data_IF_176798095127
#
_entry.id   IF_176798095127
#
_cell.length_a   1.000
_cell.length_b   1.000
_cell.length_c   1.000
_cell.angle_alpha   90.00
_cell.angle_beta   90.00
_cell.angle_gamma   90.00
#
_symmetry.space_group_name_H-M   'P 1'
#
loop_
_entity.id
_entity.type
_entity.pdbx_description
1 polymer ?
#
# COMPACT_ATOMS: atom_id res chain seq x y z
N UNK A 1 -21.75 4.78 18.73
CA UNK A 1 -21.26 4.25 19.83
C UNK A 1 -20.44 4.88 21.21
N UNK A 2 -19.41 6.03 20.33
CA UNK A 2 -18.97 6.97 21.69
C UNK A 2 -20.14 8.22 21.32
N UNK A 3 -20.43 8.76 20.73
CA UNK A 3 -21.42 9.89 20.80
C UNK A 3 -22.21 9.05 21.53
N UNK A 4 -22.98 8.31 21.03
CA UNK A 4 -24.54 7.86 21.97
C UNK A 4 -23.93 7.92 23.58
N UNK A 5 -22.77 7.88 24.20
CA UNK A 5 -22.49 7.25 25.33
C UNK A 5 -22.13 8.90 26.23
N UNK A 6 -21.12 9.59 25.58
CA UNK A 6 -20.32 10.54 25.88
C UNK A 6 -21.19 11.71 25.98
N UNK A 7 -22.24 11.96 24.77
CA UNK A 7 -22.63 13.14 24.71
C UNK A 7 -21.86 13.98 23.84
N UNK A 8 -20.79 13.66 23.50
CA UNK A 8 -19.54 14.31 22.28
C UNK A 8 -19.47 13.81 21.35
N UNK A 9 -19.07 14.56 20.13
CA UNK A 9 -18.31 14.06 19.10
C UNK A 9 -17.13 13.51 19.51
N UNK A 10 -16.59 12.32 18.48
CA UNK A 10 -14.90 11.63 19.03
C UNK A 10 -13.98 12.28 17.86
N UNK A 11 -13.08 13.30 18.87
CA UNK A 11 -12.09 14.07 18.12
C UNK A 11 -11.01 13.30 18.39
N UNK A 12 -10.57 12.65 16.90
CA UNK A 12 -9.14 12.70 16.41
C UNK A 12 -8.11 13.17 16.92
N UNK A 13 -7.15 12.88 17.22
CA UNK A 13 -5.94 13.40 17.81
C UNK A 13 -4.63 13.19 16.68
N UNK A 14 -4.72 12.13 15.91
CA UNK A 14 -3.54 11.50 15.12
C UNK A 14 -4.40 10.45 14.34
N UNK A 15 -4.10 10.59 12.92
CA UNK A 15 -4.10 9.44 11.98
C UNK A 15 -3.27 8.26 11.83
N UNK A 16 -2.86 7.01 11.91
CA UNK A 16 -1.98 6.23 11.86
C UNK A 16 -2.66 4.95 10.79
N UNK A 17 -1.97 4.24 10.07
CA UNK A 17 -2.37 3.40 9.84
C UNK A 17 -2.22 3.52 8.08
N UNK A 18 -2.78 2.38 7.27
CA UNK A 18 -3.06 2.90 5.89
C UNK A 18 -4.52 3.79 5.79
N UNK A 19 -4.61 4.76 5.27
CA UNK A 19 -3.67 5.11 3.91
C UNK A 19 -3.13 6.53 4.37
N UNK A 20 -2.16 6.78 5.27
CA UNK A 20 -2.16 7.61 5.68
C UNK A 20 -0.09 7.62 5.92
N UNK A 21 0.10 8.65 4.91
CA UNK A 21 1.95 8.94 5.25
C UNK A 21 3.18 8.14 5.54
N UNK A 22 2.13 8.71 7.39
CA UNK A 22 3.25 8.15 8.23
C UNK A 22 3.42 6.78 8.17
N UNK A 23 2.88 5.80 7.85
CA UNK A 23 2.77 4.77 8.23
C UNK A 23 3.74 4.29 7.25
N UNK A 24 3.99 4.75 5.57
CA UNK A 24 4.77 4.18 4.63
C UNK A 24 6.01 4.91 5.21
N UNK A 25 6.35 5.80 5.46
CA UNK A 25 7.59 6.28 5.77
C UNK A 25 8.11 5.61 6.49
N UNK A 26 7.41 4.99 7.79
CA UNK A 26 8.16 4.39 8.71
C UNK A 26 8.32 2.99 8.50
N UNK A 27 7.10 2.05 7.57
CA UNK A 27 7.73 0.93 7.01
C UNK A 27 9.05 1.10 6.30
N UNK A 28 9.25 2.00 5.39
CA UNK A 28 10.49 2.24 4.12
C UNK A 28 11.69 2.72 5.69
N UNK A 29 11.81 3.42 6.20
CA UNK A 29 12.68 3.64 7.36
C UNK A 29 13.36 2.40 8.03
N UNK A 30 12.44 1.54 8.73
CA UNK A 30 12.41 -0.31 8.91
C UNK A 30 12.75 -1.12 8.53
N UNK A 31 12.16 -1.09 6.98
CA UNK A 31 13.12 -1.66 5.90
C UNK A 31 14.73 -1.50 5.54
N UNK A 32 14.78 -0.09 5.52
CA UNK A 32 15.90 0.42 5.54
C UNK A 32 16.79 0.02 6.42
N UNK A 33 16.65 0.41 7.40
CA UNK A 33 17.46 -0.52 9.14
C UNK A 33 17.48 -1.55 9.02
N UNK A 34 16.52 -2.74 9.00
CA UNK A 34 16.83 -4.23 8.55
C UNK A 34 17.65 -4.67 7.25
N UNK A 35 17.58 -3.93 6.07
CA UNK A 35 18.77 -4.46 5.40
C UNK A 35 19.99 -3.49 5.53
N UNK A 36 20.22 -2.57 6.10
CA UNK A 36 21.58 -2.19 6.67
C UNK A 36 22.05 -3.14 7.47
N UNK A 37 21.10 -3.15 8.38
CA UNK A 37 21.63 -4.65 9.65
C UNK A 37 22.19 -5.68 8.77
N UNK A 38 21.22 -6.52 7.84
CA UNK A 38 22.01 -7.16 7.01
C UNK A 38 23.23 -7.33 5.83
N UNK A 39 23.56 -6.13 6.13
CA UNK A 39 25.09 -5.53 4.78
C UNK A 39 24.41 -5.57 3.18
N UNK A 40 23.23 -5.28 3.70
CA UNK A 40 22.56 -4.72 2.12
C UNK A 40 22.70 -2.89 1.74
N UNK A 41 22.93 -2.87 0.94
CA UNK A 41 22.53 -1.34 0.43
C UNK A 41 21.48 -0.61 1.06
N UNK A 42 21.11 0.56 0.97
CA UNK A 42 19.77 1.29 1.02
C UNK A 42 18.97 0.67 -0.17
N UNK A 43 17.40 0.41 -0.03
CA UNK A 43 16.60 0.08 -0.39
C UNK A 43 16.19 1.04 -1.56
N UNK A 44 16.25 0.58 -2.62
CA UNK A 44 16.20 1.73 -4.41
C UNK A 44 14.62 1.46 -4.75
N UNK A 45 14.02 0.02 -4.46
CA UNK A 45 13.04 0.11 -4.77
C UNK A 45 11.85 -0.86 -4.03
N UNK A 46 10.79 0.15 -3.98
CA UNK A 46 9.49 -1.18 -3.20
C UNK A 46 8.38 -1.42 -3.81
N UNK A 47 8.02 -2.67 -3.40
CA UNK A 47 6.32 -3.05 -4.42
C UNK A 47 5.75 -3.94 -3.19
N UNK A 48 4.56 -2.71 -3.10
CA UNK A 48 3.38 -3.54 -1.86
C UNK A 48 2.66 -4.18 -3.38
N UNK A 49 2.10 -5.41 -2.43
CA UNK A 49 1.24 -6.08 -2.27
C UNK A 49 0.80 -6.85 -2.02
N UNK A 50 -0.25 -6.31 -1.90
CA UNK A 50 -1.82 -5.88 -1.37
C UNK A 50 -3.15 -6.16 -1.80
N UNK A 51 -4.24 -6.61 -0.88
CA UNK A 51 -5.24 -7.26 -1.52
C UNK A 51 -6.79 -6.30 -1.36
N UNK A 52 -6.39 -5.02 -0.62
CA UNK A 52 -7.65 -4.02 -0.23
C UNK A 52 -7.72 -2.45 -1.51
N UNK A 53 -8.07 -3.02 -2.68
CA UNK A 53 -8.04 -1.79 -3.47
C UNK A 53 -8.32 -0.34 -2.97
N UNK A 54 -9.33 -0.46 -2.10
CA UNK A 54 -10.05 1.02 -1.67
C UNK A 54 -9.00 1.66 -0.45
N UNK A 55 -8.54 0.73 0.14
CA UNK A 55 -7.67 1.45 1.43
C UNK A 55 -6.00 1.55 0.51
N UNK A 56 -5.45 0.47 0.31
CA UNK A 56 -4.37 0.14 -0.25
C UNK A 56 -3.57 1.41 -1.22
N UNK A 57 -4.69 0.97 -2.61
CA UNK A 57 -4.63 1.94 -3.91
C UNK A 57 -4.26 3.25 -3.59
N UNK A 58 -4.77 3.60 -2.81
CA UNK A 58 -4.72 5.41 -2.39
C UNK A 58 -3.81 5.40 -1.54
N UNK A 59 -3.75 4.92 -0.41
CA UNK A 59 -2.32 5.31 0.34
C UNK A 59 -0.91 4.75 -0.50
N UNK A 60 -1.02 3.68 -1.22
CA UNK A 60 0.60 4.00 -1.96
C UNK A 60 1.07 5.24 -3.31
N UNK A 61 -0.62 5.02 -3.74
CA UNK A 61 -0.54 6.29 -4.97
C UNK A 61 0.00 7.28 -4.28
N UNK A 62 -1.04 7.88 -3.25
CA UNK A 62 -0.80 8.81 -2.79
C UNK A 62 0.81 9.37 -1.83
N UNK A 63 1.61 8.25 -1.83
CA UNK A 63 2.91 8.34 -0.97
C UNK A 63 3.41 8.25 -2.51
N UNK A 64 3.46 7.41 -3.32
CA UNK A 64 4.42 8.64 -4.60
C UNK A 64 4.08 9.82 -4.93
N UNK A 65 3.26 10.57 -4.81
CA UNK A 65 2.42 11.60 -5.33
C UNK A 65 3.57 12.48 -4.02
N UNK A 66 3.47 12.59 -2.64
CA UNK A 66 3.65 13.30 -2.00
C UNK A 66 5.05 13.35 -1.74
N UNK A 67 5.40 12.47 -2.22
CA UNK A 67 7.18 12.11 -1.42
C UNK A 67 8.06 11.93 -2.92
N UNK A 68 7.72 12.02 -4.27
CA UNK A 68 7.93 12.19 -5.61
C UNK A 68 8.81 10.76 -5.29
N UNK A 69 8.18 9.57 -4.84
CA UNK A 69 9.17 8.10 -4.77
C UNK A 69 8.23 7.45 -5.85
N UNK A 70 9.07 6.32 -6.44
CA UNK A 70 8.77 5.59 -7.59
C UNK A 70 8.33 3.84 -6.79
N UNK A 71 7.50 4.06 -6.14
CA UNK A 71 6.77 2.71 -5.43
C UNK A 71 6.07 2.30 -6.34
N UNK A 72 6.11 0.54 -6.36
CA UNK A 72 5.21 0.03 -7.70
C UNK A 72 4.15 -0.62 -6.56
N UNK A 73 2.97 -0.43 -6.73
CA UNK A 73 1.87 -0.73 -6.55
C UNK A 73 1.47 -2.27 -6.92
N UNK A 74 1.03 -3.81 -6.45
CA UNK A 74 0.34 -4.94 -7.30
C UNK A 74 -0.59 -5.23 -6.01
N UNK A 75 -1.53 -5.17 -6.68
CA UNK A 75 -3.04 -5.54 -6.32
C UNK A 75 -3.15 -7.62 -6.66
N UNK A 76 -3.22 -8.42 -5.39
CA UNK A 76 -3.71 -9.56 -5.42
C UNK A 76 -5.12 -10.00 -5.67
N UNK A 77 -5.28 -11.15 -5.95
CA UNK A 77 -7.15 -11.44 -6.00
C UNK A 77 -7.35 -12.44 -4.68
N UNK A 78 -6.43 -12.48 -3.98
CA UNK A 78 -6.68 -13.99 -2.93
C UNK A 78 -7.27 -13.31 -1.53
N UNK A 79 -7.61 -11.84 -1.83
CA UNK A 79 -7.79 -11.46 0.25
C UNK A 79 -8.80 -10.99 -0.33
N UNK A 80 -9.22 -9.80 0.11
CA UNK A 80 -10.73 -8.67 0.14
C UNK A 80 -11.22 -8.27 -1.71
N UNK A 81 -9.70 -8.48 -2.59
CA UNK A 81 -10.11 -7.81 -3.86
C UNK A 81 -10.24 -9.25 -4.49
N UNK A 82 -12.37 -9.18 -5.01
CA UNK A 82 -12.73 -10.17 -5.98
C UNK A 82 -12.72 -9.02 -7.15
N UNK A 83 -12.24 -9.36 -8.67
CA UNK A 83 -12.37 -8.95 -9.87
C UNK A 83 -13.87 -8.92 -10.27
N UNK A 84 -14.03 -10.63 -9.95
CA UNK A 84 -15.58 -10.13 -10.86
C UNK A 84 -16.57 -9.81 -10.09
N UNK A 85 -16.57 -9.22 -8.55
CA UNK A 85 -17.70 -8.28 -8.06
C UNK A 85 -16.85 -6.77 -7.58
N UNK A 86 -15.95 -6.43 -7.62
CA UNK A 86 -15.58 -5.10 -7.52
C UNK A 86 -14.83 -4.26 -8.87
N UNK A 87 -15.44 -3.73 -9.07
CA UNK A 87 -14.88 -2.89 -10.18
C UNK A 87 -14.02 -1.78 -9.44
N UNK A 88 -12.48 -1.72 -10.03
CA UNK A 88 -11.89 -0.65 -10.11
C UNK A 88 -12.17 0.37 -11.02
N UNK A 89 -12.05 1.79 -10.26
CA UNK A 89 -12.49 3.00 -10.97
C UNK A 89 -11.32 3.39 -11.87
N UNK A 90 -11.66 3.00 -12.84
CA UNK A 90 -10.83 3.55 -14.36
C UNK A 90 -10.59 4.61 -14.67
N UNK A 91 -11.73 6.04 -13.89
CA UNK A 91 -11.32 7.34 -14.14
C UNK A 91 -10.47 7.91 -12.89
N UNK A 92 -10.15 7.78 -12.05
CA UNK A 92 -9.74 8.15 -10.79
C UNK A 92 -7.89 7.46 -10.60
N UNK A 93 -7.27 8.03 -10.89
CA UNK A 93 -5.83 7.54 -11.27
C UNK A 93 -5.16 7.47 -9.38
N UNK A 94 -5.80 7.95 -8.52
CA UNK A 94 -5.46 7.64 -7.42
C UNK A 94 -5.95 5.86 -6.75
N UNK A 95 -7.07 5.24 -7.74
CA UNK A 95 -7.75 4.21 -7.52
C UNK A 95 -7.57 2.99 -8.71
N UNK A 96 -6.26 3.45 -9.11
CA UNK A 96 -5.71 2.27 -10.27
C UNK A 96 -4.34 1.84 -9.85
N UNK A 97 -4.36 0.50 -9.47
CA UNK A 97 -2.47 -0.22 -9.41
C UNK A 97 -2.23 -0.11 -10.48
N UNK A 98 -0.69 -0.59 -10.42
CA UNK A 98 0.62 -0.76 -11.39
C UNK A 98 0.27 -1.80 -11.85
N UNK A 99 -0.38 -2.97 -11.71
CA UNK A 99 -0.42 -4.42 -12.17
C UNK A 99 -1.31 -5.28 -11.05
N UNK A 100 -2.61 -5.98 -11.06
CA UNK A 100 -3.03 -7.15 -10.92
C UNK A 100 -2.61 -8.17 -11.26
N UNK A 101 -2.44 -9.36 -10.39
CA UNK A 101 -1.94 -10.53 -10.24
C UNK A 101 -2.95 -11.65 -9.27
N UNK A 102 -3.05 -12.78 -9.67
CA UNK A 102 -3.54 -13.54 -9.28
C UNK A 102 -3.42 -13.83 -7.57
N UNK A 103 -2.50 -14.12 -6.63
CA UNK A 103 -1.90 -14.29 -5.84
C UNK A 103 -0.13 -13.58 -5.70
N UNK A 104 0.34 -13.83 -4.04
CA UNK A 104 1.40 -13.66 -3.92
C UNK A 104 2.83 -14.26 -4.74
N UNK A 105 2.41 -15.23 -5.20
CA UNK A 105 3.66 -15.98 -5.11
C UNK A 105 3.75 -15.52 -7.15
N UNK A 106 2.62 -15.47 -7.80
CA UNK A 106 2.50 -15.16 -9.07
C UNK A 106 3.07 -13.62 -9.10
N UNK A 107 3.25 -12.61 -8.26
CA UNK A 107 3.43 -11.09 -8.37
C UNK A 107 4.64 -11.48 -7.85
N UNK A 108 5.64 -11.90 -7.07
CA UNK A 108 6.58 -11.96 -6.86
C UNK A 108 7.78 -12.81 -7.77
N UNK A 109 7.40 -13.64 -8.55
CA UNK A 109 7.75 -14.46 -9.56
C UNK A 109 8.02 -13.17 -10.75
N UNK A 110 6.71 -12.66 -10.70
CA UNK A 110 6.70 -11.80 -12.13
C UNK A 110 7.48 -10.22 -11.69
N UNK A 111 7.93 -10.21 -10.25
CA UNK A 111 8.96 -8.78 -9.79
C UNK A 111 10.07 -9.49 -10.10
N UNK A 112 10.42 -10.67 -9.87
CA UNK A 112 12.06 -11.17 -9.81
C UNK A 112 12.10 -11.19 -11.21
N UNK A 113 11.72 -11.37 -12.26
CA UNK A 113 11.81 -11.33 -13.60
C UNK A 113 11.64 -10.21 -14.38
N UNK A 114 10.99 -9.35 -13.80
CA UNK A 114 11.01 -7.88 -14.21
C UNK A 114 12.47 -7.21 -14.14
N UNK A 115 13.01 -7.46 -13.01
CA UNK A 115 14.19 -6.84 -12.15
C UNK A 115 15.53 -7.69 -12.68
N UNK A 116 15.46 -8.89 -13.29
CA UNK A 116 16.41 -9.77 -13.72
C UNK A 116 17.27 -8.94 -15.12
#
# INVERSE_FOLDING_TARGET
MFFSISGNDLKYTSFVGKPFEISYKYAEAIANQVALANGQSKIEKVYFIEDNPDVDIVGVNMYNYLLQQMMNLRIICTGVYEPNKQKLDGKNPWKLPTTIKLDVLETVKYILLKET
#
